data_IF_338789930626
#
_entry.id   IF_338789930626
#
_cell.length_a   1.000
_cell.length_b   1.000
_cell.length_c   1.000
_cell.angle_alpha   90.00
_cell.angle_beta   90.00
_cell.angle_gamma   90.00
#
_symmetry.space_group_name_H-M   'P 1'
#
loop_
_entity.id
_entity.type
_entity.pdbx_description
1 polymer ?
#
# COMPACT_ATOMS: atom_id res chain seq x y z
N UNK A 1 -9.30 -0.43 10.06
CA UNK A 1 -8.10 0.72 9.49
C UNK A 1 -8.51 1.83 9.41
N UNK A 2 -8.76 2.60 8.36
CA UNK A 2 -9.42 3.73 8.05
C UNK A 2 -10.13 4.26 8.77
N UNK A 3 -11.64 3.26 9.83
CA UNK A 3 -11.72 3.99 10.87
C UNK A 3 -11.21 5.14 11.64
N UNK A 4 -9.92 3.96 12.37
CA UNK A 4 -9.35 4.69 13.48
C UNK A 4 -8.93 6.25 13.26
N UNK A 5 -8.17 5.80 11.89
CA UNK A 5 -7.34 6.99 11.05
C UNK A 5 -8.51 8.42 11.15
N UNK A 6 -9.55 7.95 10.49
CA UNK A 6 -10.51 8.99 10.63
C UNK A 6 -10.95 9.49 11.59
N UNK A 7 -10.67 8.92 12.51
CA UNK A 7 -11.41 9.10 14.51
C UNK A 7 -10.64 9.98 15.19
N UNK A 8 -8.85 9.81 14.57
CA UNK A 8 -7.86 10.55 14.88
C UNK A 8 -8.18 11.57 14.46
N UNK A 9 -7.89 11.89 12.76
CA UNK A 9 -8.46 12.91 12.22
C UNK A 9 -9.24 13.89 12.59
N UNK A 10 -10.60 13.40 13.15
CA UNK A 10 -11.56 13.78 13.93
C UNK A 10 -11.18 15.02 14.97
N UNK A 11 -10.84 13.77 16.27
CA UNK A 11 -10.35 14.36 17.11
C UNK A 11 -9.39 15.49 17.16
N UNK A 12 -8.03 15.49 16.09
CA UNK A 12 -7.17 16.80 16.05
C UNK A 12 -7.85 17.74 15.50
N UNK A 13 -8.84 17.84 14.28
CA UNK A 13 -9.52 18.90 13.93
C UNK A 13 -8.84 18.74 12.48
N UNK A 14 -7.93 17.93 12.54
CA UNK A 14 -7.65 17.94 11.01
C UNK A 14 -8.40 18.63 9.15
N UNK A 15 -8.36 19.64 8.87
CA UNK A 15 -8.84 19.86 7.94
C UNK A 15 -8.52 19.13 6.31
N UNK A 16 -7.69 19.42 6.37
CA UNK A 16 -6.59 18.65 5.12
C UNK A 16 -6.12 17.15 5.38
N UNK A 17 -5.77 16.38 4.55
CA UNK A 17 -5.39 15.03 4.42
C UNK A 17 -5.59 14.28 3.19
N UNK A 18 -4.69 13.48 2.84
CA UNK A 18 -4.38 12.25 1.85
C UNK A 18 -4.76 10.83 2.86
N UNK A 19 -5.65 10.12 2.65
CA UNK A 19 -5.72 8.33 3.28
C UNK A 19 -5.63 7.61 1.99
N UNK A 20 -4.12 6.84 1.60
CA UNK A 20 -3.98 6.00 0.72
C UNK A 20 -3.64 4.56 1.46
N UNK A 21 -4.70 3.59 1.08
CA UNK A 21 -4.66 1.89 1.49
C UNK A 21 -4.09 1.52 0.65
N UNK A 22 -3.02 0.25 0.52
CA UNK A 22 -2.78 -0.25 0.57
C UNK A 22 -2.99 -1.77 0.82
N UNK A 23 -3.16 -2.65 0.00
CA UNK A 23 -2.90 -4.21 0.19
C UNK A 23 -2.72 -4.78 -0.95
N UNK A 24 -1.29 -5.80 -0.34
CA UNK A 24 -0.61 -6.64 -1.20
C UNK A 24 -0.87 -7.87 -1.17
N UNK A 25 -1.32 -8.67 -1.72
CA UNK A 25 -1.39 -10.37 -1.68
C UNK A 25 -0.26 -10.72 -2.43
N UNK A 26 0.93 -11.76 -2.36
CA UNK A 26 1.72 -12.29 -3.23
C UNK A 26 2.26 -13.78 -2.57
N UNK A 27 1.80 -14.76 -3.75
CA UNK A 27 2.64 -15.80 -3.86
C UNK A 27 3.93 -15.83 -4.44
N UNK A 28 4.56 -16.78 -3.26
CA UNK A 28 6.31 -16.84 -3.99
C UNK A 28 6.21 -18.32 -3.91
N UNK A 29 6.96 -19.52 -5.05
CA UNK A 29 7.28 -19.79 -5.40
C UNK A 29 8.59 -20.68 -5.50
N UNK A 30 9.03 -21.91 -4.88
CA UNK A 30 10.64 -21.79 -4.76
C UNK A 30 10.64 -23.38 -5.21
N UNK A 31 11.58 -23.96 -6.27
CA UNK A 31 12.02 -24.92 -7.00
C UNK A 31 13.24 -25.21 -6.95
N UNK A 32 13.63 -26.34 -6.75
CA UNK A 32 14.55 -27.00 -6.54
C UNK A 32 14.57 -28.28 -7.68
N UNK A 33 15.68 -28.19 -8.64
CA UNK A 33 15.83 -28.76 -9.92
C UNK A 33 13.93 -28.88 -10.49
N UNK A 34 13.53 -30.33 -10.33
CA UNK A 34 11.80 -30.27 -10.64
C UNK A 34 11.01 -30.28 -9.85
N UNK A 35 10.81 -29.95 -8.59
CA UNK A 35 10.22 -30.23 -7.24
C UNK A 35 10.50 -29.04 -6.65
N UNK A 36 8.87 -28.65 -6.40
CA UNK A 36 8.28 -27.49 -5.98
C UNK A 36 8.85 -27.90 -4.26
N UNK A 37 9.99 -27.12 -3.92
CA UNK A 37 10.35 -26.86 -2.44
C UNK A 37 9.38 -25.95 -1.45
N UNK A 38 8.85 -24.64 -1.68
CA UNK A 38 8.71 -24.23 -0.87
C UNK A 38 7.77 -23.37 -1.41
N UNK A 39 6.23 -23.34 -1.03
CA UNK A 39 5.27 -22.03 -1.22
C UNK A 39 4.57 -21.17 -0.20
N UNK A 40 5.18 -20.10 -0.31
CA UNK A 40 4.90 -19.13 0.42
C UNK A 40 3.84 -17.90 -0.12
N UNK A 41 2.42 -17.59 1.22
CA UNK A 41 1.64 -16.93 0.98
C UNK A 41 2.05 -15.57 1.76
N UNK A 42 2.13 -14.42 1.44
CA UNK A 42 2.27 -12.80 1.75
C UNK A 42 1.14 -12.29 1.67
N UNK A 43 0.48 -11.32 2.62
CA UNK A 43 -0.15 -10.46 2.72
C UNK A 43 -0.14 -9.23 3.35
N UNK A 44 -0.12 -8.47 3.00
CA UNK A 44 0.18 -6.81 3.63
C UNK A 44 -0.73 -5.85 3.30
N UNK A 45 -0.85 -4.91 4.31
CA UNK A 45 -1.63 -4.03 4.43
C UNK A 45 -1.13 -3.00 4.90
N UNK A 46 -1.01 -1.17 4.75
CA UNK A 46 -1.01 0.39 4.69
C UNK A 46 -1.49 0.84 4.64
N UNK A 47 -1.82 1.69 5.43
CA UNK A 47 -2.32 2.69 5.10
C UNK A 47 -1.61 4.39 5.04
N UNK A 48 -1.37 4.84 4.42
CA UNK A 48 -0.27 5.48 4.03
C UNK A 48 -1.45 7.09 4.50
N UNK A 49 -0.91 7.88 4.95
CA UNK A 49 -1.76 9.23 5.64
C UNK A 49 -0.91 10.44 5.14
N UNK A 50 -1.09 10.95 4.65
CA UNK A 50 -0.44 12.43 4.25
C UNK A 50 -1.01 13.80 4.86
N UNK A 51 -0.98 14.44 5.99
CA UNK A 51 -1.29 15.26 6.18
C UNK A 51 -0.80 16.53 6.26
N UNK A 52 -1.49 17.68 5.87
CA UNK A 52 -1.04 19.29 5.31
C UNK A 52 -1.75 19.96 6.75
N UNK A 53 -0.84 20.91 6.63
CA UNK A 53 -1.37 22.21 7.44
C UNK A 53 -1.00 23.76 6.96
N UNK A 54 -1.91 24.33 6.54
CA UNK A 54 -1.96 25.62 6.55
C UNK A 54 -1.58 26.80 7.47
N UNK A 55 -0.42 27.52 7.23
CA UNK A 55 -0.02 28.68 8.55
C UNK A 55 0.53 29.86 7.41
N UNK A 56 0.35 31.21 7.96
CA UNK A 56 1.47 32.03 7.53
C UNK A 56 2.55 31.78 7.97
N UNK A 57 4.04 32.18 7.56
CA UNK A 57 5.05 32.47 7.11
C UNK A 57 5.49 33.46 6.52
N UNK A 58 6.56 34.38 7.29
CA UNK A 58 7.36 35.76 6.06
C UNK A 58 5.91 36.37 5.50
N UNK A 59 4.90 36.97 6.00
CA UNK A 59 3.78 37.17 4.99
C UNK A 59 3.28 36.44 3.77
N UNK A 60 3.50 35.13 3.84
CA UNK A 60 3.17 33.99 2.91
C UNK A 60 2.36 33.21 3.31
N UNK A 61 1.41 32.84 2.47
CA UNK A 61 0.61 31.62 2.88
C UNK A 61 1.80 30.16 2.76
N UNK A 62 1.74 29.37 3.72
CA UNK A 62 2.59 28.16 3.09
C UNK A 62 1.47 26.81 3.83
N UNK A 63 2.10 26.10 3.34
CA UNK A 63 1.19 24.57 3.02
C UNK A 63 2.40 23.78 3.41
N UNK A 64 2.54 23.20 5.22
CA UNK A 64 3.31 21.94 5.10
C UNK A 64 2.55 20.48 5.29
N UNK A 65 3.43 19.64 4.74
CA UNK A 65 2.98 18.45 4.84
C UNK A 65 4.05 17.14 5.95
N UNK A 66 2.93 16.33 6.29
CA UNK A 66 3.81 15.14 6.71
C UNK A 66 3.27 13.98 6.42
N UNK A 67 4.06 12.86 5.82
CA UNK A 67 3.39 11.72 5.90
C UNK A 67 4.44 10.54 6.88
N UNK A 68 2.93 9.55 7.38
CA UNK A 68 3.07 8.61 8.26
C UNK A 68 2.69 6.98 7.53
N UNK A 69 2.85 5.85 7.72
CA UNK A 69 2.32 4.69 7.83
C UNK A 69 1.92 4.70 8.93
N UNK A 70 0.28 4.01 8.83
CA UNK A 70 -0.25 3.02 10.25
C UNK A 70 -0.54 1.66 9.26
N UNK A 71 -0.60 0.99 10.31
CA UNK A 71 -0.03 -0.37 10.32
C UNK A 71 -1.67 -1.35 10.99
N UNK A 72 -2.23 -2.13 10.41
CA UNK A 72 -3.19 -3.18 10.74
C UNK A 72 -3.36 -3.35 12.28
N UNK A 73 -2.62 -4.01 12.87
CA UNK A 73 -2.14 -3.82 14.59
C UNK A 73 -1.89 -2.72 15.49
N UNK A 74 -1.47 -1.69 15.04
CA UNK A 74 -1.66 -0.02 15.58
C UNK A 74 -3.31 -0.13 16.54
N UNK A 75 -2.72 -0.44 17.78
CA UNK A 75 -4.20 0.28 18.71
C UNK A 75 -4.72 1.76 18.29
N UNK A 76 -5.56 2.20 18.96
CA UNK A 76 -6.39 3.38 18.36
C UNK A 76 -4.93 4.94 19.14
N UNK A 77 -5.08 4.73 20.29
CA UNK A 77 -3.89 5.66 21.20
C UNK A 77 -2.51 5.89 19.79
N UNK A 78 -1.95 4.67 19.53
CA UNK A 78 -0.82 4.43 18.44
C UNK A 78 -0.95 5.36 17.62
N UNK A 79 -2.15 4.89 16.74
CA UNK A 79 -2.40 6.29 15.78
C UNK A 79 -2.95 7.16 16.04
N UNK A 80 -3.42 7.80 17.25
CA UNK A 80 -3.97 8.71 17.49
C UNK A 80 -2.62 9.79 17.97
N UNK A 81 -1.74 9.41 18.63
CA UNK A 81 -0.10 9.96 18.45
C UNK A 81 0.73 9.95 17.57
N UNK A 82 0.60 8.75 16.22
CA UNK A 82 1.17 9.25 15.16
C UNK A 82 0.68 10.20 14.03
N UNK A 83 -0.79 10.70 14.15
CA UNK A 83 -1.44 11.61 13.77
C UNK A 83 -0.76 12.69 14.20
N UNK A 84 -1.28 12.91 15.46
CA UNK A 84 -0.65 14.04 16.08
C UNK A 84 0.23 14.43 16.28
N UNK A 85 1.59 13.55 15.71
CA UNK A 85 2.79 14.15 15.35
C UNK A 85 3.38 14.22 14.01
N UNK A 86 2.19 13.84 13.39
CA UNK A 86 2.75 14.60 11.83
C UNK A 86 2.11 15.57 11.41
N UNK A 87 0.90 15.73 12.36
CA UNK A 87 0.46 17.23 12.48
C UNK A 87 0.90 18.02 13.01
N UNK A 88 1.83 17.83 14.37
CA UNK A 88 2.90 18.90 14.67
C UNK A 88 3.96 18.63 14.02
N UNK A 89 4.57 17.84 13.15
CA UNK A 89 5.43 17.82 12.15
C UNK A 89 5.66 18.87 10.52
N UNK A 90 4.08 18.44 10.17
CA UNK A 90 3.61 19.37 9.19
C UNK A 90 4.18 20.90 9.37
N UNK A 91 4.30 21.49 10.69
CA UNK A 91 4.10 23.09 10.70
C UNK A 91 5.60 23.27 10.28
N UNK A 92 6.92 22.66 10.88
CA UNK A 92 8.62 22.69 9.98
C UNK A 92 8.48 22.95 8.85
N UNK A 93 7.52 22.05 7.99
CA UNK A 93 7.68 22.71 6.15
C UNK A 93 6.94 23.29 5.72
N UNK A 94 8.19 24.72 5.30
CA UNK A 94 7.20 25.83 4.65
C UNK A 94 7.68 25.44 3.48
N UNK A 95 6.40 25.03 2.33
CA UNK A 95 6.27 25.02 1.26
C UNK A 95 5.12 26.42 0.90
N UNK A 96 5.51 26.43 -0.18
CA UNK A 96 4.84 27.97 -0.72
C UNK A 96 2.98 27.23 -1.17
N UNK A 97 2.09 27.46 -0.46
CA UNK A 97 0.91 27.32 -0.59
C UNK A 97 0.50 26.82 -1.95
N UNK A 98 0.01 26.07 -2.22
CA UNK A 98 -0.78 25.16 -3.55
C UNK A 98 -1.86 24.46 -3.28
N UNK A 99 -2.35 24.36 -3.98
CA UNK A 99 -3.60 23.53 -4.37
C UNK A 99 -4.08 22.14 -4.31
N UNK A 100 -4.54 21.49 -3.47
CA UNK A 100 -4.62 20.13 -3.71
C UNK A 100 -5.27 19.57 -4.78
N UNK A 101 -5.06 18.87 -5.56
CA UNK A 101 -6.27 18.29 -6.74
C UNK A 101 -7.53 17.36 -6.06
N UNK A 102 -8.62 17.94 -7.03
CA UNK A 102 -9.92 17.84 -6.53
C UNK A 102 -9.72 16.04 -7.27
N UNK A 103 -10.42 15.27 -6.67
CA UNK A 103 -10.62 14.01 -7.22
C UNK A 103 -11.23 13.89 -7.74
N UNK A 104 -11.17 13.23 -9.16
CA UNK A 104 -11.82 12.90 -10.06
C UNK A 104 -12.76 11.63 -9.66
N UNK A 105 -13.70 11.29 -9.78
CA UNK A 105 -14.39 9.65 -9.69
C UNK A 105 -13.93 9.12 -10.77
N UNK A 106 -13.10 8.59 -10.98
CA UNK A 106 -12.68 7.65 -12.23
C UNK A 106 -13.32 6.61 -12.27
N UNK A 107 -14.03 5.99 -13.61
CA UNK A 107 -14.33 5.07 -14.15
C UNK A 107 -13.71 3.70 -13.72
N UNK A 108 -14.29 3.15 -13.22
CA UNK A 108 -13.35 1.39 -12.97
C UNK A 108 -13.21 0.73 -14.17
N UNK A 109 -11.82 1.11 -14.44
CA UNK A 109 -11.34 0.42 -15.72
C UNK A 109 -11.36 -1.10 -15.49
N UNK A 110 -12.10 -2.13 -15.84
CA UNK A 110 -12.39 -3.54 -16.27
C UNK A 110 -11.16 -3.92 -16.74
N UNK A 111 -10.45 -4.33 -15.98
CA UNK A 111 -8.69 -5.15 -16.77
C UNK A 111 -9.34 -6.74 -17.10
N UNK A 112 -9.85 -6.95 -18.33
CA UNK A 112 -9.72 -8.17 -18.93
C UNK A 112 -8.51 -9.11 -18.38
N UNK A 113 -8.69 -9.89 -18.03
CA UNK A 113 -7.62 -10.95 -17.55
C UNK A 113 -7.93 -12.84 -17.74
N UNK A 114 -7.20 -13.78 -17.68
CA UNK A 114 -7.44 -15.01 -17.62
C UNK A 114 -7.05 -15.23 -16.18
N UNK A 115 -6.80 -14.18 -15.55
CA UNK A 115 -6.17 -14.48 -13.97
C UNK A 115 -7.45 -13.52 -13.61
N UNK A 116 -8.38 -13.27 -13.73
CA UNK A 116 -9.14 -12.30 -12.90
C UNK A 116 -10.33 -13.36 -12.10
N UNK A 117 -10.52 -13.04 -11.32
CA UNK A 117 -11.14 -14.32 -10.17
C UNK A 117 -10.82 -15.84 -9.86
N UNK A 118 -9.54 -15.90 -10.44
CA UNK A 118 -8.56 -16.87 -9.85
C UNK A 118 -8.31 -16.68 -8.14
N UNK A 119 -8.18 -17.32 -7.44
CA UNK A 119 -7.18 -17.85 -6.32
C UNK A 119 -5.73 -17.64 -6.72
N UNK A 120 -4.63 -16.89 -5.63
CA UNK A 120 -3.30 -16.91 -5.90
C UNK A 120 -3.24 -18.44 -5.85
N UNK A 121 -3.67 -19.52 -5.50
CA UNK A 121 -3.61 -20.88 -5.39
C UNK A 121 -3.43 -21.50 -6.22
N UNK A 122 -4.78 -21.21 -7.14
CA UNK A 122 -4.89 -21.53 -8.48
C UNK A 122 -3.96 -20.98 -10.21
N UNK A 123 -4.21 -19.83 -9.27
CA UNK A 123 -2.62 -19.11 -10.38
C UNK A 123 -1.86 -19.83 -10.17
N UNK A 124 -1.27 -20.29 -8.76
CA UNK A 124 0.08 -20.43 -8.34
C UNK A 124 0.21 -21.98 -8.93
N UNK A 125 -0.34 -22.68 -9.08
CA UNK A 125 -0.59 -24.04 -9.72
C UNK A 125 -0.74 -24.11 -11.63
N UNK A 126 -1.10 -22.95 -11.95
CA UNK A 126 -1.14 -22.75 -13.47
C UNK A 126 0.11 -22.65 -13.69
N UNK A 127 0.97 -21.56 -12.69
CA UNK A 127 2.15 -21.13 -13.03
C UNK A 127 3.34 -22.72 -13.17
N UNK A 128 2.63 -23.37 -11.87
CA UNK A 128 3.61 -24.73 -11.76
C UNK A 128 3.85 -25.75 -12.65
N UNK A 129 2.10 -25.80 -13.37
CA UNK A 129 1.74 -26.26 -14.33
C UNK A 129 2.55 -26.04 -16.18
N UNK A 130 2.34 -24.75 -15.79
CA UNK A 130 3.50 -23.47 -17.43
C UNK A 130 4.86 -24.03 -17.29
N UNK A 131 5.19 -23.94 -16.06
CA UNK A 131 6.51 -24.37 -15.85
C UNK A 131 7.31 -25.30 -16.40
N UNK A 132 6.34 -26.37 -15.91
CA UNK A 132 6.81 -28.00 -16.28
C UNK A 132 6.51 -28.54 -17.59
N UNK A 133 5.68 -27.83 -18.31
CA UNK A 133 4.87 -28.24 -19.50
C UNK A 133 5.60 -28.22 -20.48
N UNK A 134 6.97 -27.86 -20.70
CA UNK A 134 8.53 -27.60 -21.52
C UNK A 134 8.69 -28.64 -20.89
N UNK A 135 9.42 -29.26 -20.35
CA UNK A 135 9.84 -30.59 -19.77
C UNK A 135 10.11 -31.54 -20.95
N UNK A 136 10.80 -31.27 -21.39
CA UNK A 136 11.67 -31.95 -22.90
C UNK A 136 12.84 -32.01 -22.09
N UNK A 137 13.37 -33.56 -21.69
CA UNK A 137 14.31 -34.15 -21.95
C UNK A 137 15.33 -34.06 -21.32
N UNK A 138 15.79 -32.53 -21.24
CA UNK A 138 17.31 -32.01 -20.48
C UNK A 138 16.84 -31.89 -19.18
N UNK A 139 17.80 -32.59 -18.75
CA UNK A 139 17.77 -32.69 -16.97
C UNK A 139 18.51 -31.33 -16.23
N UNK A 140 18.79 -30.61 -17.20
CA UNK A 140 19.56 -29.44 -16.65
C UNK A 140 18.92 -27.82 -17.19
N UNK A 141 17.12 -28.16 -17.14
CA UNK A 141 16.68 -26.97 -17.88
C UNK A 141 15.98 -26.57 -16.26
N UNK A 142 15.44 -26.87 -15.41
CA UNK A 142 15.16 -26.03 -13.99
C UNK A 142 16.26 -26.29 -12.81
N UNK A 143 16.96 -25.56 -12.61
CA UNK A 143 17.94 -25.65 -11.55
C UNK A 143 17.47 -24.90 -10.26
N UNK A 144 17.38 -23.73 -10.63
CA UNK A 144 16.49 -23.13 -9.28
C UNK A 144 15.74 -22.13 -9.93
N UNK A 145 14.56 -21.41 -9.25
CA UNK A 145 13.69 -20.33 -10.01
C UNK A 145 13.53 -19.48 -8.51
#
# INVERSE_FOLDING_TARGET
MREKILQAIRKFQIETYLVTEKTVEGAELYFIKKELDMRRMKQDAVSAVTIYRDFEADGKKMRGSANINIFPEMTQEEVDEAVKGAYYAASFVKNPFFELPKGKKEDKVQVKSTLCGKSLEEIGDAFVKALYCVDVQDDAFINTA
#
